data_IF_296182763129
#
_entry.id   IF_296182763129
#
_cell.length_a   1.000
_cell.length_b   1.000
_cell.length_c   1.000
_cell.angle_alpha   90.00
_cell.angle_beta   90.00
_cell.angle_gamma   90.00
#
_symmetry.space_group_name_H-M   'P 1'
#
loop_
_entity.id
_entity.type
_entity.pdbx_description
1 polymer ?
#
# COMPACT_ATOMS: atom_id res chain seq x y z
N UNK A 1 -9.58 -20.06 23.62
CA UNK A 1 -8.90 -19.42 22.57
C UNK A 1 -9.85 -18.89 21.78
N UNK A 2 -10.29 -17.83 20.77
CA UNK A 2 -11.16 -17.31 20.59
C UNK A 2 -11.40 -17.92 18.50
N UNK A 3 -12.63 -18.91 18.66
CA UNK A 3 -12.15 -19.47 16.92
C UNK A 3 -11.94 -17.91 15.96
N UNK A 4 -11.80 -18.49 15.07
CA UNK A 4 -11.12 -17.59 14.25
C UNK A 4 -12.24 -17.86 12.93
N UNK A 5 -13.27 -16.60 13.03
CA UNK A 5 -14.37 -16.82 11.62
C UNK A 5 -13.42 -15.86 10.67
N UNK A 6 -13.73 -17.38 9.81
CA UNK A 6 -13.37 -16.52 8.36
C UNK A 6 -14.04 -16.76 7.14
N UNK A 7 -14.20 -16.18 6.12
CA UNK A 7 -15.03 -16.71 5.01
C UNK A 7 -14.17 -17.37 4.06
N UNK A 8 -14.38 -18.45 3.46
CA UNK A 8 -13.43 -19.59 2.56
C UNK A 8 -13.48 -18.69 1.10
N UNK A 9 -14.67 -18.20 0.72
CA UNK A 9 -14.40 -16.78 -0.50
C UNK A 9 -12.85 -16.18 -0.62
N UNK A 10 -12.71 -15.96 0.44
CA UNK A 10 -11.17 -14.62 0.96
C UNK A 10 -10.02 -15.63 0.54
N UNK A 11 -10.38 -16.28 -0.03
CA UNK A 11 -8.76 -17.11 -0.08
C UNK A 11 -7.36 -16.35 -0.64
N UNK A 12 -6.68 -17.00 -0.02
CA UNK A 12 -5.11 -16.51 -1.14
C UNK A 12 -3.86 -17.20 -0.34
N UNK A 13 -2.57 -17.16 -1.26
CA UNK A 13 -1.53 -18.10 -1.39
C UNK A 13 -0.77 -17.40 -1.41
N UNK A 14 0.46 -17.57 -0.60
CA UNK A 14 1.73 -17.10 -0.45
C UNK A 14 3.23 -17.96 -0.70
N UNK A 15 3.77 -17.50 -1.22
CA UNK A 15 5.22 -18.55 -1.63
C UNK A 15 5.59 -18.95 -0.90
N UNK A 16 5.87 -18.85 0.53
CA UNK A 16 6.54 -19.65 1.04
C UNK A 16 5.61 -20.22 2.36
N UNK A 17 4.38 -20.98 1.87
CA UNK A 17 3.27 -21.49 2.51
C UNK A 17 2.09 -22.25 1.56
N UNK A 18 2.28 -23.30 1.36
CA UNK A 18 1.51 -24.10 0.25
C UNK A 18 0.04 -24.02 0.46
N UNK A 19 -0.64 -23.94 1.91
CA UNK A 19 -2.06 -24.13 2.55
C UNK A 19 -2.52 -22.89 1.74
N UNK A 20 -3.78 -23.05 1.80
CA UNK A 20 -4.60 -21.95 1.12
C UNK A 20 -4.82 -20.96 2.54
N UNK A 21 -4.77 -19.54 3.03
CA UNK A 21 -4.80 -19.07 3.56
C UNK A 21 -6.73 -17.85 3.35
N UNK A 22 -7.06 -17.11 4.56
CA UNK A 22 -8.03 -16.22 4.57
C UNK A 22 -7.48 -15.25 4.75
N UNK A 23 -8.25 -14.19 3.93
CA UNK A 23 -8.03 -12.46 4.65
C UNK A 23 -9.59 -12.94 5.76
N UNK A 24 -8.46 -11.95 7.02
CA UNK A 24 -9.72 -11.95 8.46
C UNK A 24 -10.00 -10.61 8.96
N UNK A 25 -9.01 -9.48 7.60
CA UNK A 25 -9.48 -7.94 8.24
C UNK A 25 -8.23 -7.26 8.21
N UNK A 26 -8.45 -6.31 9.16
CA UNK A 26 -7.23 -5.28 9.13
C UNK A 26 -6.13 -5.33 10.57
N UNK A 27 -4.86 -5.21 9.76
CA UNK A 27 -3.70 -5.61 11.15
C UNK A 27 -3.76 -4.52 11.69
N UNK A 28 -4.60 -3.21 11.87
CA UNK A 28 -4.49 -2.34 12.50
C UNK A 28 -2.95 -1.73 13.06
N UNK A 29 -2.04 -1.92 12.07
CA UNK A 29 -0.72 -1.34 12.64
C UNK A 29 0.21 -0.80 11.42
N UNK A 30 0.11 -1.23 10.12
CA UNK A 30 0.14 -0.08 9.10
C UNK A 30 -0.61 -0.28 8.26
N UNK A 31 -0.60 1.13 7.62
CA UNK A 31 -1.72 0.98 6.59
C UNK A 31 -1.42 0.02 5.33
N UNK A 32 -2.30 -0.59 4.92
CA UNK A 32 -2.27 -1.42 3.85
C UNK A 32 -2.13 -2.70 4.12
N UNK A 33 -1.65 -3.04 5.68
CA UNK A 33 -1.45 -4.08 5.98
C UNK A 33 -2.85 -5.00 6.16
N UNK A 34 -2.68 -6.38 5.49
CA UNK A 34 -3.84 -7.02 5.76
C UNK A 34 -3.92 -7.98 6.63
N UNK A 35 -4.78 -8.43 7.68
CA UNK A 35 -4.63 -10.16 8.31
C UNK A 35 -4.65 -10.86 7.97
N UNK A 36 -4.04 -11.89 7.42
CA UNK A 36 -4.31 -13.35 7.17
C UNK A 36 -4.59 -14.42 8.67
N UNK A 37 -5.13 -15.53 7.97
CA UNK A 37 -5.49 -16.56 8.62
C UNK A 37 -4.66 -17.91 7.72
N UNK A 38 -3.85 -18.72 8.74
CA UNK A 38 -3.29 -19.60 8.18
C UNK A 38 -4.26 -21.23 9.24
N UNK A 39 -4.78 -21.88 8.09
CA UNK A 39 -5.16 -23.04 8.84
C UNK A 39 -4.90 -24.27 9.68
N UNK A 40 -3.42 -24.13 8.24
CA UNK A 40 -2.74 -25.45 8.48
C UNK A 40 -1.13 -24.90 9.81
N UNK A 41 -1.38 -23.97 10.39
CA UNK A 41 -0.58 -23.23 11.45
C UNK A 41 -1.19 -22.64 12.21
N UNK A 42 -2.65 -22.97 12.37
CA UNK A 42 -3.75 -22.19 13.71
C UNK A 42 -3.28 -20.63 13.90
N UNK A 43 -2.63 -20.09 12.83
CA UNK A 43 -2.43 -18.68 13.77
C UNK A 43 -2.57 -17.51 12.15
N UNK A 44 -2.58 -16.40 12.96
CA UNK A 44 -3.17 -14.96 12.11
C UNK A 44 -1.57 -14.37 12.10
N UNK A 45 -1.93 -13.80 10.89
CA UNK A 45 -0.51 -13.28 10.80
C UNK A 45 -0.37 -11.49 9.51
N UNK A 46 0.53 -11.06 9.55
CA UNK A 46 0.25 -9.59 8.84
C UNK A 46 0.97 -9.86 7.83
N UNK A 47 0.79 -9.22 6.65
CA UNK A 47 0.75 -9.66 4.90
C UNK A 47 0.58 -8.26 4.15
N UNK A 48 1.57 -8.10 3.34
CA UNK A 48 1.34 -6.98 1.81
C UNK A 48 0.23 -7.42 0.87
N UNK A 49 0.19 -7.29 -0.14
CA UNK A 49 -0.53 -7.38 -1.31
C UNK A 49 0.47 -8.24 -2.55
N UNK A 50 1.61 -7.60 -2.06
CA UNK A 50 2.78 -8.35 -2.65
C UNK A 50 3.31 -9.37 -2.34
N UNK A 51 3.08 -10.16 -1.27
CA UNK A 51 3.24 -11.00 -0.96
C UNK A 51 2.24 -12.27 -1.11
N UNK A 52 1.35 -11.70 -2.05
CA UNK A 52 0.38 -12.65 -2.41
C UNK A 52 0.39 -13.05 -4.08
N UNK A 53 0.82 -14.17 -3.57
CA UNK A 53 1.00 -14.71 -5.20
C UNK A 53 -0.10 -15.37 -6.09
N UNK A 54 -1.23 -15.09 -5.46
CA UNK A 54 -2.31 -16.04 -5.70
C UNK A 54 -3.89 -15.64 -4.46
N UNK A 55 -4.89 -15.07 -5.43
CA UNK A 55 -5.94 -15.14 -4.58
C UNK A 55 -7.08 -15.28 -5.40
N UNK A 56 -8.53 -15.53 -4.80
CA UNK A 56 -10.02 -15.71 -4.90
C UNK A 56 -10.68 -13.98 -5.72
N UNK A 57 -11.42 -14.16 -6.78
CA UNK A 57 -12.28 -13.17 -7.02
C UNK A 57 -12.37 -11.58 -5.89
N UNK A 58 -12.95 -12.91 -4.84
CA UNK A 58 -13.43 -11.81 -3.73
C UNK A 58 -12.52 -11.34 -2.92
N UNK A 59 -11.67 -12.24 -2.80
CA UNK A 59 -10.41 -11.70 -1.80
C UNK A 59 -9.50 -10.22 -2.87
N UNK A 60 -9.51 -10.17 -4.15
CA UNK A 60 -9.03 -9.65 -4.78
C UNK A 60 -9.94 -8.13 -4.89
N UNK A 61 -10.99 -8.25 -4.90
CA UNK A 61 -12.11 -6.87 -4.81
C UNK A 61 -11.97 -6.43 -3.46
N UNK A 62 -11.90 -7.23 -2.74
CA UNK A 62 -11.98 -7.07 -0.87
C UNK A 62 -10.52 -6.12 -0.74
N UNK A 63 -9.44 -6.72 -1.70
CA UNK A 63 -8.38 -5.82 -1.49
C UNK A 63 -7.84 -4.82 -1.56
N UNK A 64 -8.42 -4.65 -2.96
CA UNK A 64 -9.23 -3.53 -4.00
C UNK A 64 -9.38 -2.17 -2.91
N UNK A 65 -10.77 -2.74 -2.33
CA UNK A 65 -11.75 -1.91 -1.47
C UNK A 65 -11.06 -1.50 -0.06
N UNK A 66 -10.36 -2.56 0.17
CA UNK A 66 -9.21 -2.09 1.53
C UNK A 66 -8.39 -0.97 1.33
N UNK A 67 -7.50 -1.38 0.19
CA UNK A 67 -6.55 -0.21 0.08
C UNK A 67 -6.86 1.37 -0.67
N UNK A 68 -7.96 1.36 -1.30
CA UNK A 68 -8.52 2.47 -1.58
C UNK A 68 -9.06 3.27 -0.10
N UNK A 69 -9.99 2.27 0.78
CA UNK A 69 -10.39 2.99 1.85
C UNK A 69 -9.08 3.38 3.25
N UNK A 70 -7.64 3.03 2.86
CA UNK A 70 -6.74 3.09 3.54
C UNK A 70 -5.48 4.14 3.14
N UNK A 71 -5.98 4.92 1.75
CA UNK A 71 -5.14 5.54 1.01
C UNK A 71 -4.62 7.02 1.95
N UNK A 72 -3.21 6.93 2.14
CA UNK A 72 -2.97 7.89 2.56
C UNK A 72 -3.11 9.66 2.34
N UNK A 73 -3.65 10.69 3.28
CA UNK A 73 -4.07 11.86 2.63
C UNK A 73 -3.26 12.09 1.55
N UNK A 74 -4.21 12.95 0.79
CA UNK A 74 -2.93 13.99 -0.09
C UNK A 74 -2.23 14.94 0.91
N UNK A 75 -1.11 15.71 0.03
CA UNK A 75 -0.43 16.76 0.51
C UNK A 75 -1.22 17.67 1.35
N UNK A 76 -0.83 18.27 2.17
CA UNK A 76 -1.44 19.14 2.76
C UNK A 76 -2.87 19.05 3.15
N UNK A 77 -3.56 17.68 3.39
CA UNK A 77 -4.55 17.32 3.89
C UNK A 77 -5.72 17.27 2.57
N UNK A 78 -5.23 17.91 1.86
CA UNK A 78 -6.32 18.29 -0.10
C UNK A 78 -6.90 19.13 0.51
N UNK A 79 -6.07 20.32 1.39
CA UNK A 79 -6.54 21.42 1.51
C UNK A 79 -6.23 22.74 0.47
N UNK A 80 -4.38 22.22 0.20
CA UNK A 80 -3.94 23.32 -0.57
C UNK A 80 -4.28 22.79 -2.35
N UNK A 81 -4.06 24.00 -3.18
CA UNK A 81 -4.52 24.15 -4.86
C UNK A 81 -4.93 25.53 -4.63
N UNK A 82 -5.19 26.39 -3.41
CA UNK A 82 -5.59 27.48 -3.42
C UNK A 82 -5.27 28.82 -4.00
N UNK A 83 -3.99 28.48 -4.41
CA UNK A 83 -2.89 29.68 -5.11
C UNK A 83 -3.80 29.57 -6.98
N UNK A 84 -3.89 30.92 -6.91
CA UNK A 84 -3.87 31.18 -9.46
C UNK A 84 -3.25 30.23 -9.58
N UNK A 85 -3.99 29.42 -10.91
CA UNK A 85 -3.28 28.64 -11.54
C UNK A 85 -1.96 29.09 -12.45
N UNK A 86 -0.99 28.55 -12.52
CA UNK A 86 0.45 28.95 -12.91
C UNK A 86 1.35 29.73 -11.69
N UNK A 87 0.74 30.12 -10.57
CA UNK A 87 1.86 30.87 -9.55
C UNK A 87 2.98 29.49 -9.46
N UNK A 88 3.81 29.99 -8.69
CA UNK A 88 5.62 29.22 -8.13
C UNK A 88 4.63 27.96 -6.72
N UNK A 89 3.50 29.12 -6.04
CA UNK A 89 2.81 27.93 -5.13
C UNK A 89 1.86 26.67 -6.08
N UNK A 90 1.24 27.32 -6.72
CA UNK A 90 0.48 26.32 -7.49
C UNK A 90 1.34 24.77 -8.08
N UNK A 91 2.36 25.86 -8.77
CA UNK A 91 3.57 24.53 -9.52
C UNK A 91 3.99 23.62 -8.33
N UNK A 92 4.70 24.29 -7.12
CA UNK A 92 5.25 23.61 -6.16
C UNK A 92 4.26 22.42 -5.24
N UNK A 93 3.09 22.73 -5.50
CA UNK A 93 1.92 21.93 -4.73
C UNK A 93 1.48 20.77 -5.63
N UNK A 94 1.79 21.10 -6.95
CA UNK A 94 1.04 20.34 -8.34
C UNK A 94 2.46 19.02 -8.09
N UNK A 95 3.56 19.65 -8.03
CA UNK A 95 4.74 18.69 -8.22
C UNK A 95 4.50 17.73 -6.61
N UNK A 96 4.26 18.20 -5.66
CA UNK A 96 4.34 17.40 -4.57
C UNK A 96 3.28 16.48 -4.84
N UNK A 97 1.66 16.79 -5.43
CA UNK A 97 0.79 16.45 -5.44
C UNK A 97 1.07 14.62 -6.33
N UNK A 98 1.35 14.82 -7.48
CA UNK A 98 2.10 14.02 -8.39
C UNK A 98 2.74 13.11 -7.93
N UNK A 99 3.79 13.97 -7.23
CA UNK A 99 4.62 12.77 -6.07
C UNK A 99 3.63 12.09 -5.29
N UNK A 100 2.87 12.24 -4.89
CA UNK A 100 1.52 11.65 -3.73
C UNK A 100 0.94 10.54 -4.65
N UNK A 101 0.36 11.16 -5.75
CA UNK A 101 -0.16 10.37 -6.65
C UNK A 101 0.72 9.02 -7.00
N UNK A 102 1.85 8.85 -7.56
CA UNK A 102 2.60 8.17 -7.97
C UNK A 102 3.19 6.70 -6.61
N UNK A 103 2.84 7.52 -5.44
CA UNK A 103 3.58 7.15 -4.26
C UNK A 103 1.96 5.85 -4.01
N UNK A 104 1.03 6.50 -4.21
CA UNK A 104 -0.50 5.99 -3.98
C UNK A 104 -0.58 4.77 -5.33
N UNK A 105 -0.35 4.83 -6.09
CA UNK A 105 -0.23 4.15 -7.18
C UNK A 105 0.72 2.89 -6.81
N UNK A 106 1.43 2.94 -5.95
CA UNK A 106 2.66 1.72 -5.90
C UNK A 106 1.98 1.19 -4.77
N UNK A 107 1.14 1.79 -3.72
CA UNK A 107 0.48 1.85 -2.24
C UNK A 107 -0.87 0.31 -3.02
N UNK A 108 -1.24 0.88 -3.97
CA UNK A 108 -2.37 -0.11 -4.71
C UNK A 108 -2.28 -1.05 -5.48
N UNK A 109 -0.63 -0.91 -5.47
CA UNK A 109 0.10 -2.65 -6.20
C UNK A 109 0.34 -3.14 -5.34
N UNK A 110 1.15 -2.60 -4.15
CA UNK A 110 2.03 -3.46 -3.01
C UNK A 110 1.36 -3.74 -1.56
N UNK A 111 0.47 -2.21 -1.23
CA UNK A 111 -0.11 -2.36 0.14
C UNK A 111 1.03 -1.65 0.85
N UNK A 112 2.31 -1.21 0.46
CA UNK A 112 3.45 -0.67 1.38
C UNK A 112 3.16 0.82 1.25
N UNK A 113 3.07 1.25 2.73
CA UNK A 113 3.21 2.62 3.03
C UNK A 113 4.44 2.61 4.38
N UNK A 114 5.59 2.70 4.43
CA UNK A 114 6.46 2.86 4.91
C UNK A 114 6.23 4.30 6.31
N UNK A 115 6.76 4.09 7.62
CA UNK A 115 7.00 5.67 8.40
C UNK A 115 8.22 6.42 8.28
N UNK A 116 8.90 5.41 7.19
CA UNK A 116 10.69 5.80 7.42
C UNK A 116 11.14 6.60 6.13
N UNK A 117 11.62 7.76 6.40
CA UNK A 117 12.06 8.80 5.21
C UNK A 117 12.98 8.02 4.27
N UNK A 118 12.78 7.99 3.27
CA UNK A 118 13.32 7.50 1.84
C UNK A 118 13.98 8.25 1.16
N UNK A 119 15.12 8.29 0.71
CA UNK A 119 15.89 8.66 -0.27
C UNK A 119 16.17 8.02 -1.59
N UNK A 120 16.51 8.49 -2.72
CA UNK A 120 17.05 8.22 -3.85
C UNK A 120 18.28 7.72 -3.89
N UNK A 121 18.87 6.90 -4.00
CA UNK A 121 19.93 6.08 -4.34
C UNK A 121 21.33 6.89 -5.06
N UNK A 122 20.22 7.32 -6.29
CA UNK A 122 20.88 8.14 -6.98
C UNK A 122 20.97 9.60 -7.33
N UNK A 123 19.84 10.39 -6.90
CA UNK A 123 20.24 11.41 -6.87
C UNK A 123 19.68 12.03 -5.34
N UNK A 124 19.74 11.49 -4.06
CA UNK A 124 19.56 11.69 -2.83
C UNK A 124 17.97 12.39 -2.96
N UNK A 125 17.30 12.94 -3.55
CA UNK A 125 16.15 13.64 -3.12
C UNK A 125 15.28 12.67 -2.25
N UNK A 126 14.33 13.53 -1.70
CA UNK A 126 13.43 12.23 -0.42
C UNK A 126 12.04 12.12 -1.58
N UNK A 127 12.15 11.01 -1.39
CA UNK A 127 10.77 9.83 -1.51
C UNK A 127 9.89 10.03 -0.44
N UNK A 128 8.67 9.88 -1.16
CA UNK A 128 7.31 9.50 -0.50
C UNK A 128 7.46 8.03 0.28
N UNK A 129 6.59 7.74 0.79
CA UNK A 129 6.73 6.30 1.72
C UNK A 129 6.27 4.92 1.18
N UNK A 130 6.01 5.29 -0.08
CA UNK A 130 5.64 4.06 -0.59
C UNK A 130 6.90 2.22 -0.70
N UNK A 131 6.69 1.43 -1.62
CA UNK A 131 7.27 0.18 -1.83
C UNK A 131 8.62 0.73 -1.97
N UNK A 132 9.68 -0.21 -1.04
CA UNK A 132 11.30 0.32 -1.40
C UNK A 132 11.38 -0.09 -2.61
N UNK A 133 11.71 1.07 -3.09
CA UNK A 133 12.79 1.39 -4.18
C UNK A 133 13.65 2.19 -4.13
N UNK A 134 14.73 1.52 -4.38
CA UNK A 134 16.09 2.37 -4.47
C UNK A 134 16.05 3.75 -4.88
N UNK A 135 15.60 3.47 -5.95
CA UNK A 135 15.32 5.09 -7.28
C UNK A 135 14.22 5.15 -7.07
N UNK A 136 14.19 6.94 -7.43
CA UNK A 136 13.36 7.52 -7.66
C UNK A 136 13.03 6.81 -9.30
N UNK A 137 11.61 7.41 -9.61
CA UNK A 137 10.71 7.72 -10.84
C UNK A 137 11.56 8.39 -11.90
N UNK A 138 11.84 9.49 -11.69
CA UNK A 138 12.20 10.56 -12.69
C UNK A 138 13.82 9.67 -13.02
N UNK A 139 14.39 8.81 -11.91
CA UNK A 139 15.62 8.79 -12.31
C UNK A 139 15.69 6.99 -12.87
N UNK A 140 14.50 6.64 -13.10
CA UNK A 140 13.66 5.12 -13.36
C UNK A 140 13.48 5.71 -14.73
N UNK A 141 13.27 6.90 -15.31
CA UNK A 141 12.94 7.23 -16.41
C UNK A 141 14.12 7.78 -17.40
N UNK A 142 15.25 7.67 -16.73
CA UNK A 142 16.35 8.30 -17.16
C UNK A 142 17.55 7.17 -17.02
#
# INVERSE_FOLDING_TARGET
>A
MTEVVYDKKLWFRVDHCESLHFIVGNAHTFRGRIRGWCPKKQRTFLLSKSEISQCSTEAEYWIKGFLRGNEPNPPDGGKEGTGAFGTEKFNKWLKKYKEWESATDLFQETSYWSIYKRVCSKCKRKMMPSEIEEICIDCRNK
#
